data_IF_709965438268
#
_entry.id   IF_709965438268
#
_cell.length_a   1.000
_cell.length_b   1.000
_cell.length_c   1.000
_cell.angle_alpha   90.00
_cell.angle_beta   90.00
_cell.angle_gamma   90.00
#
_symmetry.space_group_name_H-M   'P 1'
#
loop_
_entity.id
_entity.type
_entity.pdbx_description
1 polymer ?
#
# COMPACT_ATOMS: atom_id res chain seq x y z
N UNK A 1 -0.16 19.73 -14.87
CA UNK A 1 0.86 18.50 -15.26
C UNK A 1 0.68 17.27 -14.70
N UNK A 2 0.82 16.37 -16.20
CA UNK A 2 0.74 14.91 -15.45
C UNK A 2 1.75 14.67 -14.73
N UNK A 3 0.89 13.80 -13.61
CA UNK A 3 1.18 13.60 -12.07
C UNK A 3 2.50 12.58 -12.28
N UNK A 4 3.70 12.91 -11.73
CA UNK A 4 4.30 11.97 -11.74
C UNK A 4 4.06 10.63 -11.23
N UNK A 5 4.01 9.28 -12.19
CA UNK A 5 3.74 8.41 -12.32
C UNK A 5 4.80 7.14 -11.62
N UNK A 6 4.34 6.78 -10.06
CA UNK A 6 5.54 5.99 -9.67
C UNK A 6 4.68 4.58 -9.57
N UNK A 7 5.98 3.25 -9.75
CA UNK A 7 5.19 2.08 -8.96
C UNK A 7 5.22 1.78 -7.48
N UNK A 8 4.27 1.05 -6.52
CA UNK A 8 4.12 1.19 -5.40
C UNK A 8 3.32 -0.09 -5.07
N UNK A 9 2.71 0.09 -4.00
CA UNK A 9 2.27 -1.34 -3.31
C UNK A 9 0.61 -0.79 -2.83
N UNK A 10 -0.03 -1.19 -3.28
CA UNK A 10 -1.86 -1.69 -2.64
C UNK A 10 -1.59 -3.34 -1.58
N UNK A 11 -1.79 -2.54 -0.68
CA UNK A 11 -2.02 -2.79 0.64
C UNK A 11 -3.09 -3.68 1.09
N UNK A 12 -4.17 -4.83 0.72
CA UNK A 12 -5.54 -4.91 1.36
C UNK A 12 -5.67 -5.96 2.40
N UNK A 13 -6.55 -5.20 3.17
CA UNK A 13 -6.79 -5.70 4.71
C UNK A 13 -7.95 -6.47 3.80
N UNK A 14 -8.70 -7.81 4.47
CA UNK A 14 -9.37 -8.42 4.54
C UNK A 14 -10.10 -8.95 5.64
N UNK A 15 -10.88 -7.95 6.62
CA UNK A 15 -11.92 -8.15 7.94
C UNK A 15 -12.81 -8.64 7.45
N UNK A 16 -13.45 -9.81 7.50
CA UNK A 16 -14.66 -10.00 7.21
C UNK A 16 -15.28 -10.07 6.21
N UNK A 17 -16.27 -9.14 6.01
CA UNK A 17 -17.21 -8.50 4.97
C UNK A 17 -16.26 -7.17 4.68
N UNK A 18 -15.72 -6.46 5.69
CA UNK A 18 -14.64 -5.43 5.14
C UNK A 18 -13.23 -5.53 4.15
N UNK A 19 -12.78 -4.63 3.57
CA UNK A 19 -11.96 -4.27 2.50
C UNK A 19 -11.32 -3.54 2.59
N UNK A 20 -10.08 -3.12 3.38
CA UNK A 20 -9.54 -2.00 3.37
C UNK A 20 -8.30 -1.86 2.22
N UNK A 21 -8.19 -1.11 1.61
CA UNK A 21 -7.06 -0.69 0.71
C UNK A 21 -6.17 0.06 1.11
N UNK A 22 -4.45 0.37 0.90
CA UNK A 22 -3.71 1.30 1.00
C UNK A 22 -2.62 1.23 0.03
N UNK A 23 -2.82 2.64 -0.15
CA UNK A 23 -1.94 2.54 -1.71
C UNK A 23 -0.17 2.99 -1.02
N UNK A 24 0.59 2.48 -0.49
CA UNK A 24 1.80 2.52 -0.12
C UNK A 24 3.15 3.26 -1.21
N UNK A 25 3.66 4.07 -1.33
CA UNK A 25 4.76 4.39 -1.77
C UNK A 25 5.99 2.94 -1.46
N UNK A 26 6.88 2.73 -1.91
CA UNK A 26 7.62 1.43 -1.89
C UNK A 26 8.57 1.61 -0.60
N UNK A 27 9.07 2.85 -0.31
CA UNK A 27 9.61 3.00 1.01
C UNK A 27 8.97 2.67 2.48
N UNK A 28 7.44 3.43 1.93
CA UNK A 28 6.93 2.90 3.42
C UNK A 28 6.20 1.48 3.14
N UNK A 29 5.95 0.65 2.13
CA UNK A 29 5.45 -0.19 1.86
C UNK A 29 6.65 -1.24 2.98
N UNK A 30 8.39 -1.56 2.56
CA UNK A 30 9.33 -1.87 3.38
C UNK A 30 9.40 -1.78 4.22
N UNK A 31 8.73 -0.57 5.22
CA UNK A 31 9.11 -0.38 6.78
C UNK A 31 7.79 -1.12 6.94
N UNK A 32 6.79 -1.13 6.77
CA UNK A 32 5.50 -1.36 7.10
C UNK A 32 5.68 -3.33 6.72
N UNK A 33 5.96 -3.53 5.65
CA UNK A 33 6.46 -5.59 5.63
C UNK A 33 7.29 -5.58 6.61
N UNK A 34 8.57 -4.76 7.07
CA UNK A 34 9.42 -5.74 8.17
C UNK A 34 8.83 -5.31 9.61
N UNK A 35 8.00 -4.20 9.93
CA UNK A 35 7.40 -4.13 11.54
C UNK A 35 6.31 -4.64 11.34
N UNK A 36 5.15 -5.05 10.66
CA UNK A 36 3.76 -5.66 10.35
C UNK A 36 4.04 -6.85 11.64
N UNK A 37 3.10 -7.03 12.24
CA UNK A 37 2.60 -8.17 13.19
C UNK A 37 2.61 -9.41 12.12
N UNK A 38 3.38 -10.66 12.29
CA UNK A 38 3.47 -11.77 11.79
C UNK A 38 1.78 -12.76 11.53
N UNK A 39 1.12 -11.96 12.43
CA UNK A 39 0.00 -12.82 12.53
C UNK A 39 -1.13 -11.84 11.39
N UNK A 40 -0.71 -10.88 10.60
CA UNK A 40 -1.67 -9.95 9.80
C UNK A 40 -1.35 -10.93 8.78
N UNK A 41 -2.45 -12.06 8.26
CA UNK A 41 -1.88 -12.97 7.31
C UNK A 41 -3.23 -12.94 6.22
N UNK A 42 -4.65 -12.49 6.64
CA UNK A 42 -5.42 -11.97 5.88
C UNK A 42 -5.21 -10.73 4.97
N UNK A 43 -3.75 -10.89 4.50
CA UNK A 43 -3.69 -9.51 3.97
C UNK A 43 -2.88 -9.58 2.28
N UNK A 44 -3.71 -9.06 0.85
CA UNK A 44 -3.05 -9.16 -0.21
C UNK A 44 -2.02 -8.07 -0.40
N UNK A 45 -1.08 -7.93 -1.51
CA UNK A 45 0.03 -7.13 -1.86
C UNK A 45 -0.25 -7.38 -3.30
N UNK A 46 -0.35 -6.12 -3.90
CA UNK A 46 -0.24 -6.00 -5.27
C UNK A 46 0.38 -4.40 -5.96
N UNK A 47 1.77 -4.78 -7.04
CA UNK A 47 2.21 -3.81 -7.44
C UNK A 47 1.50 -2.85 -8.36
N UNK A 48 1.43 -1.78 -7.93
CA UNK A 48 0.67 -0.56 -9.06
C UNK A 48 1.48 0.34 -9.54
N UNK A 49 0.95 0.74 -10.57
CA UNK A 49 1.19 2.00 -11.30
C UNK A 49 0.04 2.84 -11.01
N UNK A 50 0.58 4.08 -10.66
CA UNK A 50 -0.42 5.24 -10.47
C UNK A 50 0.43 6.61 -10.15
N UNK A 51 -0.54 7.81 -10.38
CA UNK A 51 -0.02 8.87 -9.55
C UNK A 51 0.77 9.09 -8.44
N UNK A 52 1.36 9.53 -8.44
CA UNK A 52 2.26 9.79 -6.53
C UNK A 52 1.12 10.27 -5.52
N UNK A 53 0.19 11.05 -6.27
CA UNK A 53 -0.85 11.51 -5.27
C UNK A 53 -1.50 10.55 -4.85
N UNK A 54 -1.92 9.40 -5.58
CA UNK A 54 -2.53 8.69 -4.99
C UNK A 54 -1.88 7.94 -3.87
N UNK A 55 -0.83 7.73 -3.40
CA UNK A 55 -0.64 6.84 -2.90
C UNK A 55 -0.24 7.77 -0.83
N UNK A 56 -0.31 7.04 -0.12
CA UNK A 56 -0.20 7.71 1.44
C UNK A 56 0.96 7.76 1.46
N UNK A 57 1.31 9.03 2.12
CA UNK A 57 3.19 9.19 2.83
C UNK A 57 3.21 10.82 2.15
N UNK A 58 2.15 12.05 2.47
CA UNK A 58 2.86 13.58 1.68
C UNK A 58 2.37 13.48 3.34
N UNK A 59 3.78 14.17 3.17
CA UNK A 59 3.63 15.40 4.38
C UNK A 59 2.87 16.76 4.26
#
# INVERSE_FOLDING_TARGET
MPGNKIVGYKVMFKMGRFRMCIYMKPDYYEVWNFWRDERIRNVSVEEVEMEESRFFGEE
#
